data_IF_924307438711
#
_entry.id   IF_924307438711
#
_cell.length_a   1.000
_cell.length_b   1.000
_cell.length_c   1.000
_cell.angle_alpha   90.00
_cell.angle_beta   90.00
_cell.angle_gamma   90.00
#
_symmetry.space_group_name_H-M   'P 1'
#
loop_
_entity.id
_entity.type
_entity.pdbx_description
1 polymer ?
#
# COMPACT_ATOMS: atom_id res chain seq x y z
N UNK A 1 -0.02 -21.14 -11.77
CA UNK A 1 0.68 -19.42 -11.61
C UNK A 1 0.18 -18.97 -10.57
N UNK A 2 1.19 -17.91 -9.84
CA UNK A 2 0.64 -17.13 -8.52
C UNK A 2 0.83 -15.79 -9.12
N UNK A 3 -0.23 -15.07 -8.43
CA UNK A 3 -0.24 -13.70 -8.65
C UNK A 3 -0.58 -13.12 -7.38
N UNK A 4 0.02 -11.74 -7.26
CA UNK A 4 0.12 -11.20 -5.84
C UNK A 4 -0.85 -9.89 -6.36
N UNK A 5 -2.04 -9.50 -5.28
CA UNK A 5 -2.44 -7.78 -5.03
C UNK A 5 -1.24 -7.33 -3.99
N UNK A 6 -0.34 -6.45 -4.53
CA UNK A 6 0.62 -5.61 -3.33
C UNK A 6 0.22 -3.87 -3.18
N UNK A 7 -1.08 -3.95 -3.48
CA UNK A 7 -1.81 -2.65 -2.87
C UNK A 7 -1.22 -2.03 -1.42
N UNK A 8 -0.92 -3.25 -0.68
CA UNK A 8 -0.56 -2.43 0.65
C UNK A 8 1.13 -2.91 0.80
N UNK A 9 1.51 -3.07 -0.33
CA UNK A 9 3.18 -3.69 -0.31
C UNK A 9 4.00 -2.69 -1.10
N UNK A 10 3.80 -2.55 -2.26
CA UNK A 10 4.63 -1.87 -2.98
C UNK A 10 4.94 -0.53 -1.94
N UNK A 11 6.19 -0.05 -1.66
CA UNK A 11 6.78 1.45 -1.39
C UNK A 11 6.11 1.12 0.61
N UNK A 12 5.97 -0.14 0.70
CA UNK A 12 6.11 -0.66 2.57
C UNK A 12 6.63 -1.47 2.57
N UNK A 13 6.76 -2.39 1.84
CA UNK A 13 8.11 -3.83 2.10
C UNK A 13 8.74 -3.95 1.50
N UNK A 14 9.94 -4.16 1.39
CA UNK A 14 11.05 -5.11 0.40
C UNK A 14 9.81 -6.08 -0.39
N UNK A 15 10.36 -5.76 -2.13
CA UNK A 15 9.44 -6.55 -3.05
C UNK A 15 11.03 -7.62 -3.81
N UNK A 16 10.47 -8.56 -4.18
CA UNK A 16 12.11 -9.01 -5.06
C UNK A 16 11.22 -9.97 -6.25
N UNK A 17 9.86 -9.90 -6.66
CA UNK A 17 9.08 -10.42 -7.57
C UNK A 17 9.54 -11.06 -8.30
N UNK A 18 10.23 -10.86 -8.79
CA UNK A 18 11.18 -11.60 -10.37
C UNK A 18 11.89 -13.14 -9.49
N UNK A 19 12.62 -12.78 -8.62
CA UNK A 19 13.60 -13.65 -7.60
C UNK A 19 12.19 -14.12 -6.81
N UNK A 20 11.49 -14.19 -6.47
CA UNK A 20 10.65 -14.74 -5.54
C UNK A 20 9.59 -15.48 -6.73
N UNK A 21 9.79 -15.67 -8.09
CA UNK A 21 8.82 -16.30 -8.69
C UNK A 21 7.85 -16.17 -8.96
N UNK A 22 7.28 -15.03 -8.81
CA UNK A 22 5.88 -13.82 -8.70
C UNK A 22 5.45 -14.53 -10.36
N UNK A 23 4.62 -15.16 -10.54
CA UNK A 23 4.35 -15.03 -12.33
C UNK A 23 3.72 -13.55 -13.19
N UNK A 24 2.90 -12.58 -11.84
CA UNK A 24 2.35 -11.50 -12.05
C UNK A 24 2.38 -10.94 -11.11
N UNK A 25 1.85 -9.30 -10.90
CA UNK A 25 1.43 -9.10 -9.92
C UNK A 25 0.62 -7.09 -10.25
N UNK A 26 -0.23 -6.45 -9.27
CA UNK A 26 -1.09 -5.97 -9.64
C UNK A 26 -1.17 -4.49 -8.52
N UNK A 27 -0.76 -3.40 -8.67
CA UNK A 27 -1.03 -2.29 -7.16
C UNK A 27 -1.60 -1.67 -7.89
N UNK A 28 -2.16 -0.88 -6.70
CA UNK A 28 -2.13 1.07 -6.89
C UNK A 28 -1.23 1.95 -6.51
N UNK A 29 -1.24 3.43 -6.77
CA UNK A 29 0.34 4.26 -6.53
C UNK A 29 -0.33 5.48 -5.87
N UNK A 30 -1.85 5.95 -5.46
CA UNK A 30 -1.82 6.25 -4.49
C UNK A 30 -2.63 5.64 -3.06
N UNK A 31 -1.72 4.56 -2.80
CA UNK A 31 -1.35 4.30 -1.10
C UNK A 31 -0.36 4.86 -0.95
N UNK A 32 0.73 4.27 -0.29
CA UNK A 32 2.14 4.48 0.05
C UNK A 32 2.57 4.74 -1.09
N UNK A 33 2.90 4.49 -2.05
CA UNK A 33 3.25 5.00 -3.24
C UNK A 33 2.72 6.79 -3.81
N UNK A 34 1.59 7.68 -2.66
CA UNK A 34 1.51 8.91 -2.52
C UNK A 34 1.13 9.76 -4.19
N UNK A 35 0.97 8.93 -5.55
CA UNK A 35 0.58 9.25 -6.81
C UNK A 35 -0.83 10.43 -6.06
N UNK A 36 -1.25 10.12 -5.29
CA UNK A 36 -2.99 10.99 -5.15
C UNK A 36 -4.21 10.48 -5.33
N UNK A 37 -5.24 10.83 -5.70
CA UNK A 37 -6.43 9.87 -5.65
C UNK A 37 -6.83 10.06 -7.41
N UNK A 38 -6.86 8.59 -7.43
CA UNK A 38 -7.26 8.28 -9.24
C UNK A 38 -5.76 7.69 -10.39
N UNK A 39 -4.70 7.55 -9.38
CA UNK A 39 -3.58 7.54 -9.98
C UNK A 39 -3.35 6.68 -10.51
N UNK A 40 -2.52 6.45 -11.46
CA UNK A 40 -2.47 5.18 -12.38
C UNK A 40 -1.73 3.71 -11.72
N UNK A 41 -2.58 3.16 -11.96
CA UNK A 41 -1.50 1.61 -11.27
C UNK A 41 -0.48 1.38 -11.74
N UNK A 42 -0.11 -0.01 -11.94
CA UNK A 42 1.16 -1.05 -12.03
C UNK A 42 0.55 -2.18 -11.99
N UNK A 43 1.35 -2.81 -13.48
CA UNK A 43 1.04 -4.37 -13.23
C UNK A 43 2.90 -4.98 -13.25
N UNK A 44 3.14 -6.43 -13.10
CA UNK A 44 4.51 -6.75 -12.67
C UNK A 44 4.05 -8.20 -14.02
N UNK A 45 4.44 -8.88 -14.94
CA UNK A 45 4.13 -10.06 -15.93
C UNK A 45 6.11 -10.61 -15.43
N UNK A 46 6.08 -11.91 -15.08
CA UNK A 46 6.95 -12.15 -14.96
C UNK A 46 7.72 -12.44 -16.24
N UNK A 47 8.85 -12.26 -16.42
CA UNK A 47 9.73 -12.49 -17.81
C UNK A 47 9.47 -13.36 -18.32
N UNK A 48 9.52 -14.86 -18.31
CA UNK A 48 9.15 -16.64 -18.22
C UNK A 48 7.74 -16.31 -19.01
N UNK A 49 7.09 -15.32 -18.86
CA UNK A 49 5.90 -14.94 -19.56
C UNK A 49 5.72 -13.69 -20.60
N UNK A 50 6.61 -13.46 -20.75
CA UNK A 50 7.12 -12.46 -22.00
C UNK A 50 6.37 -12.51 -23.23
N UNK A 51 6.82 -13.66 -23.83
CA UNK A 51 6.64 -13.71 -25.04
C UNK A 51 5.32 -15.04 -25.13
N UNK A 52 4.86 -15.25 -24.26
CA UNK A 52 3.41 -16.38 -23.95
C UNK A 52 2.34 -15.55 -24.87
N UNK A 53 2.40 -15.81 -26.32
CA UNK A 53 0.93 -15.01 -27.54
C UNK A 53 -0.31 -15.68 -27.12
N UNK A 54 -0.57 -16.94 -26.32
CA UNK A 54 -1.13 -17.81 -26.13
C UNK A 54 -2.39 -17.54 -25.05
N UNK A 55 -1.95 -16.24 -24.13
CA UNK A 55 -2.39 -16.56 -22.89
C UNK A 55 -3.80 -15.02 -23.09
N UNK A 56 -4.58 -15.44 -22.70
CA UNK A 56 -5.97 -14.69 -22.61
C UNK A 56 -5.78 -13.36 -22.19
N UNK A 57 -5.96 -12.35 -22.98
CA UNK A 57 -5.58 -11.14 -22.68
C UNK A 57 -6.57 -10.14 -23.39
N UNK A 58 -7.14 -9.12 -22.75
CA UNK A 58 -7.63 -8.50 -23.26
C UNK A 58 -7.22 -7.05 -24.33
N UNK A 59 -6.56 -7.70 -25.61
CA UNK A 59 -5.95 -6.53 -26.41
C UNK A 59 -6.22 -5.38 -26.40
N UNK A 60 -5.69 -4.25 -26.33
CA UNK A 60 -5.86 -3.00 -27.24
C UNK A 60 -4.98 -2.33 -27.61
N UNK A 61 -4.72 -1.72 -28.65
CA UNK A 61 -3.63 -0.60 -29.10
C UNK A 61 -2.58 -0.33 -28.75
N UNK A 62 -2.65 0.03 -27.89
CA UNK A 62 -1.68 0.75 -26.81
C UNK A 62 -0.41 -0.56 -26.60
N UNK A 63 -0.91 -1.74 -26.14
CA UNK A 63 -0.37 -3.14 -25.98
C UNK A 63 0.65 -3.50 -27.44
N UNK A 64 -0.05 -3.15 -28.36
CA UNK A 64 0.42 -3.70 -29.13
C UNK A 64 1.88 -3.20 -29.40
N UNK A 65 2.64 -4.08 -30.89
CA UNK A 65 4.16 -3.58 -31.35
C UNK A 65 4.36 -2.06 -32.04
N UNK A 66 5.14 -1.12 -30.51
CA UNK A 66 5.17 -0.21 -31.57
C UNK A 66 5.47 0.51 -32.40
N UNK A 67 6.56 -0.65 -33.80
CA UNK A 67 6.60 -0.08 -34.73
C UNK A 67 5.32 -0.13 -35.57
N UNK A 68 4.29 -0.73 -35.62
CA UNK A 68 3.42 -1.34 -36.21
C UNK A 68 1.75 -0.48 -35.73
N UNK A 69 2.03 -0.17 -34.62
CA UNK A 69 0.63 0.39 -33.87
C UNK A 69 0.06 1.57 -34.75
N UNK A 70 0.83 2.26 -35.54
CA UNK A 70 0.27 3.67 -36.06
C UNK A 70 -0.86 3.22 -37.67
N UNK A 71 0.03 2.05 -38.05
CA UNK A 71 -0.37 1.37 -39.29
C UNK A 71 -1.52 0.78 -39.46
N UNK A 72 -2.50 1.13 -38.78
CA UNK A 72 -4.40 0.85 -38.62
C UNK A 72 -4.68 0.44 -39.58
N UNK A 73 -4.39 0.28 -40.34
CA UNK A 73 -5.29 -0.44 -41.48
C UNK A 73 -4.33 -1.76 -42.14
N UNK A 74 -3.10 -2.15 -41.74
CA UNK A 74 -2.49 -3.25 -42.23
C UNK A 74 -2.22 -4.11 -41.08
N UNK A 75 -2.14 -4.25 -39.75
CA UNK A 75 -2.19 -4.90 -38.80
C UNK A 75 -3.33 -6.17 -38.74
N UNK A 76 -3.72 -7.20 -39.70
CA UNK A 76 -4.84 -8.04 -39.35
C UNK A 76 -4.70 -8.99 -37.87
N UNK A 77 -3.49 -8.99 -37.20
CA UNK A 77 -3.62 -9.53 -36.20
C UNK A 77 -2.58 -8.59 -34.80
N UNK A 78 -2.67 -8.93 -33.77
CA UNK A 78 -3.13 -7.87 -32.94
C UNK A 78 -1.28 -9.00 -32.02
N UNK A 79 -0.49 -8.00 -32.22
CA UNK A 79 1.31 -8.60 -32.11
C UNK A 79 1.34 -7.84 -30.96
N UNK A 80 1.34 -8.58 -29.34
CA UNK A 80 1.49 -7.76 -28.28
C UNK A 80 3.06 -7.24 -27.85
N UNK A 81 3.13 -6.20 -27.54
CA UNK A 81 4.52 -6.00 -26.57
C UNK A 81 5.28 -7.20 -25.78
N UNK A 82 6.45 -7.78 -25.91
CA UNK A 82 7.20 -8.14 -24.51
C UNK A 82 6.14 -8.00 -23.20
N UNK A 83 6.12 -8.71 -22.29
CA UNK A 83 6.13 -8.77 -20.70
C UNK A 83 4.51 -7.60 -20.71
N UNK A 84 4.84 -6.67 -19.37
CA UNK A 84 3.58 -6.43 -19.30
C UNK A 84 3.15 -5.16 -19.97
N UNK A 85 4.11 -4.43 -20.98
CA UNK A 85 3.40 -4.07 -21.91
C UNK A 85 2.36 -4.17 -22.90
N UNK A 86 2.49 -5.07 -23.02
CA UNK A 86 1.32 -6.09 -24.46
C UNK A 86 0.09 -6.44 -23.54
N UNK A 87 -0.19 -5.80 -22.01
CA UNK A 87 -1.77 -5.72 -20.88
C UNK A 87 -2.12 -4.58 -21.33
N UNK A 88 -1.31 -3.35 -22.07
CA UNK A 88 -1.96 -2.67 -22.20
C UNK A 88 -3.08 -1.89 -23.13
N UNK A 89 -4.06 -1.09 -22.66
CA UNK A 89 -5.17 -1.34 -23.27
C UNK A 89 -5.41 0.10 -24.44
N UNK A 90 -5.18 1.00 -23.42
CA UNK A 90 -5.41 2.46 -24.21
C UNK A 90 -3.67 3.44 -24.13
N UNK A 91 -3.77 4.35 -24.70
CA UNK A 91 -2.28 5.23 -24.32
C UNK A 91 -2.82 5.74 -22.55
N UNK A 92 -1.76 6.06 -22.12
CA UNK A 92 -1.38 6.33 -20.61
C UNK A 92 -2.16 7.39 -20.48
N UNK A 93 -3.32 7.95 -19.48
CA UNK A 93 -3.66 8.96 -18.97
C UNK A 93 -2.69 9.91 -18.19
N UNK A 94 -1.95 10.88 -19.04
CA UNK A 94 -0.71 11.70 -18.72
C UNK A 94 -1.16 12.60 -17.39
N UNK A 95 -2.05 13.11 -17.42
CA UNK A 95 -2.62 13.68 -15.53
C UNK A 95 -2.21 13.28 -14.86
N UNK A 96 -2.89 12.00 -14.98
CA UNK A 96 -2.78 11.01 -13.80
C UNK A 96 -1.59 10.01 -13.45
N UNK A 97 -0.59 10.28 -14.94
CA UNK A 97 0.19 9.24 -13.92
C UNK A 97 1.66 10.37 -13.92
N UNK A 98 1.59 11.69 -13.82
CA UNK A 98 2.49 12.79 -13.55
C UNK A 98 3.01 12.75 -12.47
N UNK A 99 1.71 13.00 -11.23
CA UNK A 99 1.81 12.74 -9.79
C UNK A 99 2.99 11.29 -9.49
N UNK A 100 2.60 10.42 -10.18
CA UNK A 100 3.51 9.68 -9.65
C UNK A 100 5.09 9.45 -9.92
N UNK A 101 5.47 10.29 -10.87
CA UNK A 101 7.10 10.67 -11.43
C UNK A 101 7.37 11.21 -9.77
N UNK A 102 6.83 12.16 -9.19
CA UNK A 102 7.57 13.31 -8.57
C UNK A 102 6.92 12.12 -7.33
N UNK A 103 6.30 11.80 -6.84
CA UNK A 103 6.69 10.96 -5.80
C UNK A 103 7.39 9.84 -6.18
N UNK A 104 7.50 9.22 -7.01
CA UNK A 104 8.93 7.92 -7.06
C UNK A 104 10.34 8.96 -6.63
N UNK A 105 10.38 10.42 -7.22
CA UNK A 105 11.49 11.06 -7.22
C UNK A 105 11.86 11.09 -5.81
N UNK A 106 10.90 11.31 -4.56
CA UNK A 106 10.76 11.60 -2.93
C UNK A 106 11.38 9.87 -2.86
N UNK A 107 10.84 8.68 -3.02
CA UNK A 107 11.17 7.30 -2.91
C UNK A 107 12.78 7.44 -3.10
N UNK A 108 13.37 7.72 -4.41
CA UNK A 108 14.49 7.37 -4.60
C UNK A 108 15.41 8.53 -3.70
N UNK A 109 14.97 9.32 -3.23
CA UNK A 109 15.88 10.54 -2.53
C UNK A 109 15.77 9.89 -1.24
N UNK A 110 14.82 9.14 -0.65
CA UNK A 110 14.63 8.56 0.62
C UNK A 110 15.23 7.68 1.01
N UNK A 111 15.52 6.72 -0.05
CA UNK A 111 16.20 5.26 0.01
C UNK A 111 15.24 4.28 0.61
N UNK A 112 15.23 3.39 0.31
CA UNK A 112 15.05 1.78 1.09
C UNK A 112 14.79 1.84 2.02
N UNK A 113 16.36 1.42 2.29
CA UNK A 113 16.96 1.03 3.79
C UNK A 113 16.11 1.75 4.50
N UNK A 114 16.75 3.34 4.30
CA UNK A 114 16.53 4.16 5.80
C UNK A 114 14.78 4.00 5.78
N UNK A 115 13.72 4.20 4.53
CA UNK A 115 12.93 3.81 4.90
C UNK A 115 12.20 2.71 5.64
N UNK A 116 12.64 1.52 5.40
CA UNK A 116 12.27 0.46 6.35
C UNK A 116 12.66 0.36 7.68
N UNK A 117 13.95 1.10 8.04
CA UNK A 117 14.54 0.82 9.47
C UNK A 117 13.69 1.83 10.08
N UNK A 118 13.60 3.22 9.73
CA UNK A 118 12.30 4.10 10.10
C UNK A 118 10.95 3.27 10.25
N UNK A 119 10.47 2.77 9.27
CA UNK A 119 9.15 1.91 9.32
C UNK A 119 9.01 0.87 10.27
N UNK A 120 10.14 -0.23 10.52
CA UNK A 120 10.38 -0.99 11.55
C UNK A 120 10.42 -0.13 13.14
N UNK A 121 11.51 1.12 13.28
CA UNK A 121 11.09 2.04 14.27
C UNK A 121 10.19 2.35 15.00
N UNK A 122 9.17 2.86 13.96
CA UNK A 122 8.02 3.27 14.01
C UNK A 122 6.81 2.54 14.31
N UNK A 123 6.86 1.24 14.21
CA UNK A 123 6.12 -0.14 14.42
C UNK A 123 6.13 -0.05 15.65
N UNK A 124 7.78 -0.48 15.85
CA UNK A 124 7.97 -0.94 17.51
C UNK A 124 7.65 -0.05 18.55
N UNK A 125 7.87 1.18 17.94
CA UNK A 125 7.16 2.17 19.34
C UNK A 125 6.02 2.57 19.38
N UNK A 126 5.10 2.41 18.31
CA UNK A 126 3.62 2.28 18.65
C UNK A 126 3.39 1.02 19.22
N UNK A 127 3.68 -0.11 19.02
CA UNK A 127 3.49 -1.09 19.59
C UNK A 127 4.18 -1.63 21.26
N UNK A 128 4.91 -0.53 21.28
CA UNK A 128 5.67 -0.78 23.11
C UNK A 128 4.56 -0.14 23.95
N UNK A 129 4.32 0.82 22.81
CA UNK A 129 3.08 2.17 23.88
C UNK A 129 2.05 1.63 23.94
N UNK A 130 1.42 0.81 22.75
CA UNK A 130 0.30 0.22 23.02
C UNK A 130 0.25 -0.79 24.10
N UNK A 131 1.05 -1.80 23.95
CA UNK A 131 1.04 -2.65 25.12
C UNK A 131 0.94 -2.55 26.56
N UNK A 132 2.00 -1.78 26.57
CA UNK A 132 1.80 -0.56 28.28
C UNK A 132 0.61 -0.23 28.29
N UNK A 133 -1.02 -0.97 27.90
CA UNK A 133 -1.85 -0.26 28.12
C UNK A 133 -2.43 -1.16 29.38
N UNK A 134 -3.21 -0.74 30.30
CA UNK A 134 -3.56 -1.57 31.56
C UNK A 134 -4.50 -2.57 30.79
N UNK A 135 -4.68 -3.80 30.96
CA UNK A 135 -5.66 -4.63 30.78
C UNK A 135 -5.90 -5.08 29.60
N UNK A 136 -7.13 -5.74 29.66
CA UNK A 136 -7.43 -5.98 28.05
C UNK A 136 -8.61 -5.32 27.44
N UNK A 137 -7.80 -3.99 27.44
CA UNK A 137 -8.75 -2.69 26.87
C UNK A 137 -8.64 -2.61 25.35
N UNK A 138 -7.51 -3.37 25.04
CA UNK A 138 -6.86 -3.53 24.11
C UNK A 138 -6.03 -4.77 23.10
N UNK A 139 -5.87 -4.75 22.15
CA UNK A 139 -5.30 -6.08 21.40
C UNK A 139 -4.11 -5.70 20.06
N UNK A 140 -2.99 -5.45 20.13
CA UNK A 140 -2.53 -5.34 18.57
C UNK A 140 -2.25 -7.16 18.34
N UNK A 141 -3.60 -6.93 16.65
CA UNK A 141 -3.69 -8.09 16.09
C UNK A 141 -2.64 -8.26 14.99
N UNK A 142 -1.84 -7.00 14.94
CA UNK A 142 -0.72 -7.06 13.37
C UNK A 142 0.05 -8.07 14.25
N UNK A 143 0.95 -8.92 13.20
CA UNK A 143 2.45 -10.28 13.49
C UNK A 143 2.94 -8.96 14.25
N UNK A 144 4.21 -9.50 15.19
CA UNK A 144 5.23 -8.94 15.32
C UNK A 144 6.20 -9.34 14.75
N UNK A 145 6.68 -10.65 14.02
CA UNK A 145 7.66 -11.37 13.49
C UNK A 145 8.50 -10.36 13.02
N UNK A 146 9.77 -10.33 12.60
CA UNK A 146 10.47 -9.40 11.75
C UNK A 146 10.34 -10.41 9.98
N UNK A 147 9.58 -8.80 8.99
CA UNK A 147 9.30 -9.02 7.98
C UNK A 147 8.05 -9.65 7.83
N UNK A 148 7.23 -10.07 8.49
CA UNK A 148 6.06 -10.10 8.78
C UNK A 148 4.85 -9.08 8.94
N UNK A 149 4.66 -7.51 8.98
CA UNK A 149 4.45 -6.60 8.50
C UNK A 149 4.98 -5.70 7.82
N UNK A 150 3.86 -5.08 7.63
CA UNK A 150 4.47 -3.73 7.00
C UNK A 150 4.03 -2.15 7.50
N UNK A 151 4.07 -1.23 7.52
CA UNK A 151 4.03 0.04 8.64
C UNK A 151 2.61 0.26 8.95
N UNK A 152 1.52 -0.90 8.74
CA UNK A 152 0.38 -0.83 9.74
C UNK A 152 0.29 -1.58 10.74
N UNK A 153 -0.35 -0.77 11.37
CA UNK A 153 -1.00 -1.48 13.02
C UNK A 153 -2.04 -1.83 13.09
N UNK A 154 -2.73 -2.88 13.37
CA UNK A 154 -4.20 -3.09 13.26
C UNK A 154 -4.21 -3.73 14.98
N UNK A 155 -5.61 -2.32 16.12
CA UNK A 155 -5.94 -2.38 17.24
C UNK A 155 -7.07 -3.03 17.57
N UNK A 156 -7.46 -3.99 18.19
CA UNK A 156 -8.76 -4.63 18.19
C UNK A 156 -9.15 -3.86 19.92
N UNK A 157 -10.07 -3.30 19.52
CA UNK A 157 -11.29 -2.60 20.77
C UNK A 157 -12.56 -3.06 21.20
N UNK A 158 -12.44 -3.92 21.16
CA UNK A 158 -14.72 -4.64 21.20
C UNK A 158 -15.23 -3.49 21.49
N UNK A 159 -16.11 -3.37 20.87
CA UNK A 159 -17.22 -2.45 21.25
C UNK A 159 -17.10 -0.83 21.13
N UNK A 160 -15.70 -0.50 20.92
CA UNK A 160 -15.28 0.93 21.28
C UNK A 160 -14.66 1.24 20.13
N UNK A 161 -14.27 0.75 18.93
CA UNK A 161 -13.62 1.36 17.88
C UNK A 161 -14.32 2.39 17.38
N UNK A 162 -15.54 2.42 17.07
CA UNK A 162 -15.50 3.17 16.17
C UNK A 162 -15.78 4.98 17.63
N UNK A 163 -16.27 4.17 18.70
CA UNK A 163 -16.12 5.83 19.28
C UNK A 163 -14.86 6.13 19.60
N UNK A 164 -13.78 5.28 19.48
CA UNK A 164 -12.63 5.91 20.48
C UNK A 164 -11.70 6.85 18.11
N UNK A 165 -12.40 5.69 17.66
CA UNK A 165 -11.69 7.04 16.39
C UNK A 165 -12.55 7.69 15.82
N UNK A 166 -13.92 8.04 16.34
CA UNK A 166 -14.03 9.69 16.47
C UNK A 166 -13.25 10.15 17.43
N UNK A 167 -13.56 10.14 18.43
CA UNK A 167 -12.78 10.77 19.25
C UNK A 167 -11.20 11.21 18.71
N UNK A 168 -10.44 10.62 18.23
CA UNK A 168 -8.73 10.50 17.48
C UNK A 168 -8.90 11.27 16.47
N UNK A 169 -9.94 11.34 15.90
CA UNK A 169 -10.50 12.44 14.32
C UNK A 169 -10.71 13.79 15.18
N UNK A 170 -11.61 14.13 15.99
CA UNK A 170 -11.68 14.93 16.94
C UNK A 170 -10.35 15.76 17.31
N UNK A 171 -9.47 14.57 17.79
CA UNK A 171 -7.92 15.46 18.23
C UNK A 171 -7.09 15.74 17.20
N UNK A 172 -7.49 15.11 16.13
CA UNK A 172 -6.85 15.67 14.27
C UNK A 172 -6.19 14.17 14.07
N UNK A 173 -5.88 13.00 14.88
CA UNK A 173 -5.38 11.88 14.14
C UNK A 173 -6.83 10.95 13.18
N UNK A 174 -5.95 10.82 11.96
CA UNK A 174 -6.61 10.03 10.94
C UNK A 174 -6.74 8.58 11.21
N UNK A 175 -7.56 7.76 11.57
CA UNK A 175 -7.44 6.60 11.21
C UNK A 175 -8.76 5.56 11.07
N UNK A 176 -8.86 4.73 10.40
CA UNK A 176 -9.99 4.06 9.88
C UNK A 176 -10.29 2.65 10.72
N UNK A 177 -11.22 2.92 10.31
CA UNK A 177 -11.95 1.68 10.77
C UNK A 177 -12.00 0.27 10.42
N UNK A 178 -11.78 -0.85 11.00
CA UNK A 178 -12.87 -2.18 10.28
C UNK A 178 -14.03 -2.64 11.28
N UNK A 179 -14.80 -2.24 10.70
CA UNK A 179 -16.07 -3.41 11.66
C UNK A 179 -16.04 -4.32 11.97
N UNK A 180 -16.68 -5.35 13.40
CA UNK A 180 -16.49 -4.51 14.23
C UNK A 180 -15.68 -3.49 15.16
N UNK A 181 -14.62 -4.34 15.61
CA UNK A 181 -13.83 -3.75 16.45
C UNK A 181 -12.37 -3.26 16.06
N UNK A 182 -12.06 -2.86 14.87
CA UNK A 182 -10.40 -2.90 14.80
C UNK A 182 -10.67 -1.81 14.18
N UNK A 183 -9.21 -0.81 15.23
CA UNK A 183 -8.78 0.71 14.29
C UNK A 183 -7.35 0.30 13.76
N UNK A 184 -7.57 0.80 12.48
CA UNK A 184 -6.06 0.52 11.27
C UNK A 184 -5.76 2.12 11.61
N UNK A 185 -3.73 1.91 12.14
CA UNK A 185 -3.71 3.22 12.35
C UNK A 185 -1.89 2.33 11.43
N UNK A 186 -1.34 3.27 10.12
CA UNK A 186 -0.39 3.19 9.43
C UNK A 186 0.37 4.34 9.58
N UNK A 187 1.60 4.79 10.53
CA UNK A 187 2.88 6.05 10.52
C UNK A 187 3.62 5.22 8.88
N UNK A 188 3.71 6.34 8.15
CA UNK A 188 4.29 5.91 7.49
C UNK A 188 5.97 6.72 7.38
N UNK A 189 6.93 6.36 6.94
CA UNK A 189 8.26 6.42 7.52
C UNK A 189 8.86 7.78 6.47
N UNK A 190 7.94 8.24 5.28
CA UNK A 190 8.05 9.19 4.57
C UNK A 190 7.86 10.77 4.95
N UNK A 191 6.84 10.61 6.02
CA UNK A 191 5.91 11.73 6.64
C UNK A 191 5.86 11.90 7.99
N UNK A 192 5.69 10.60 8.27
CA UNK A 192 5.35 10.89 9.84
C UNK A 192 6.66 10.85 10.48
N UNK A 193 6.39 11.22 11.90
CA UNK A 193 7.14 11.68 12.89
C UNK A 193 7.30 10.33 14.31
N UNK A 194 8.39 9.86 14.72
CA UNK A 194 8.06 9.11 16.34
C UNK A 194 7.12 9.59 16.88
N UNK A 195 7.26 11.21 16.86
CA UNK A 195 6.71 12.43 18.29
C UNK A 195 5.23 11.75 17.88
N UNK A 196 4.95 12.41 16.54
CA UNK A 196 3.33 11.83 16.21
C UNK A 196 3.14 10.38 16.52
N UNK A 197 3.97 9.10 16.64
CA UNK A 197 3.86 8.31 16.46
C UNK A 197 3.50 7.95 18.19
N UNK A 198 4.12 8.42 19.18
CA UNK A 198 4.07 8.59 20.10
C UNK A 198 2.70 9.00 20.82
N UNK A 199 2.25 10.28 20.22
CA UNK A 199 1.73 11.71 20.51
C UNK A 199 -0.41 10.14 20.31
N UNK A 200 -0.08 10.03 19.24
CA UNK A 200 -1.09 8.80 18.59
C UNK A 200 -1.37 7.37 19.57
N UNK A 201 -0.36 6.99 19.64
CA UNK A 201 -0.03 5.59 20.61
C UNK A 201 -0.60 6.26 21.59
N UNK A 202 -0.13 6.72 22.99
CA UNK A 202 -0.74 7.58 23.75
C UNK A 202 -2.04 7.86 24.14
N UNK A 203 -2.48 8.61 22.92
CA UNK A 203 -4.48 9.35 22.95
C UNK A 203 -5.07 7.96 22.31
N UNK A 204 -4.70 7.21 22.08
CA UNK A 204 -5.52 5.37 21.90
C UNK A 204 -4.87 5.20 23.26
N UNK A 205 -4.06 4.81 23.61
CA UNK A 205 -4.31 4.37 25.28
C UNK A 205 -5.40 5.24 26.17
N UNK A 206 -5.05 6.14 26.51
CA UNK A 206 -5.99 7.05 27.13
C UNK A 206 -7.61 6.82 26.81
N UNK A 207 -8.12 6.90 25.37
CA UNK A 207 -9.26 6.66 25.53
C UNK A 207 -9.82 5.04 25.22
N UNK A 208 -8.75 4.55 25.25
CA UNK A 208 -9.23 3.06 25.88
C UNK A 208 -9.53 2.60 27.08
N UNK A 209 -8.89 3.95 27.82
CA UNK A 209 -8.84 3.64 29.19
C UNK A 209 -9.71 4.20 30.10
N UNK A 210 -10.41 5.67 29.75
CA UNK A 210 -11.70 6.68 29.83
C UNK A 210 -12.69 5.49 30.06
N UNK A 211 -13.44 5.46 31.41
CA UNK A 211 -14.42 4.74 31.68
C UNK A 211 -15.74 5.47 30.72
N UNK A 212 -16.82 4.68 30.31
CA UNK A 212 -17.56 4.81 29.52
C UNK A 212 -18.35 6.20 30.22
N UNK A 213 -18.39 7.43 29.98
CA UNK A 213 -18.63 8.19 30.22
C UNK A 213 -19.48 8.71 29.51
N UNK A 214 -21.01 8.84 29.59
CA UNK A 214 -22.18 9.09 28.89
C UNK A 214 -21.61 11.02 27.73
N UNK A 215 -22.27 10.34 27.28
CA UNK A 215 -23.30 11.39 25.83
C UNK A 215 -24.49 11.50 26.02
#
# INVERSE_FOLDING_TARGET
MFGADLAHAIGNVPLRLHHDGVDFAVWCSYKYLNAGPGAIGGAFVHERHARRDDLPRLAGWWGHDPETRFAMDRARRFVPQPGAAGWQLSNPPVLAAAPLLASLALFDEAGEERRLAKARAQFALLVDVLDAAPGDRLEVITPRGDGAHGCQVSVRLPGRAERIARALRRDGFVVDVRPPDVIRVAPVPLFNTHEEVARLGLRLVELAGGADGTC
#
